data_IF_077165213127
#
_entry.id   IF_077165213127
#
_cell.length_a   1.000
_cell.length_b   1.000
_cell.length_c   1.000
_cell.angle_alpha   90.00
_cell.angle_beta   90.00
_cell.angle_gamma   90.00
#
_symmetry.space_group_name_H-M   'P 1'
#
loop_
_entity.id
_entity.type
_entity.pdbx_description
1 polymer ?
#
# COMPACT_ATOMS: atom_id res chain seq x y z
N UNK A 1 -18.04 -2.16 13.24
CA UNK A 1 -17.59 -0.45 12.18
C UNK A 1 -17.19 -0.97 11.13
N UNK A 2 -16.87 -0.95 9.87
CA UNK A 2 -15.75 -1.22 8.79
C UNK A 2 -14.96 0.04 8.84
N UNK A 3 -13.48 -0.24 8.86
CA UNK A 3 -12.10 0.45 8.47
C UNK A 3 -12.12 1.15 7.41
N UNK A 4 -11.93 2.22 7.15
CA UNK A 4 -11.61 2.77 5.41
C UNK A 4 -10.57 2.85 5.18
N UNK A 5 -10.02 1.95 4.34
CA UNK A 5 -8.28 1.98 4.48
C UNK A 5 -8.03 2.85 2.69
N UNK A 6 -6.93 3.47 3.02
CA UNK A 6 -6.22 4.13 1.44
C UNK A 6 -5.28 2.89 1.24
N UNK A 7 -5.21 2.39 -0.29
CA UNK A 7 -3.93 1.83 -1.05
C UNK A 7 -2.73 3.22 -0.97
N UNK A 8 -2.22 3.37 -1.25
CA UNK A 8 -1.42 4.39 -1.99
C UNK A 8 -0.36 3.18 -2.92
N UNK A 9 -0.66 3.00 -4.37
CA UNK A 9 0.78 2.34 -5.26
C UNK A 9 1.36 3.69 -5.72
N UNK A 10 2.62 3.36 -5.24
CA UNK A 10 3.53 4.17 -5.22
C UNK A 10 4.66 3.64 -6.69
N UNK A 11 4.65 2.27 -6.84
CA UNK A 11 5.36 1.47 -7.60
C UNK A 11 5.65 0.08 -7.56
N UNK A 12 6.79 -0.26 -7.81
CA UNK A 12 7.51 -1.75 -7.86
C UNK A 12 6.51 -2.67 -8.50
N UNK A 13 7.32 -3.54 -8.23
CA UNK A 13 6.87 -5.12 -8.76
C UNK A 13 5.91 -5.90 -7.97
N UNK A 14 5.35 -5.72 -6.81
CA UNK A 14 3.37 -5.87 -6.34
C UNK A 14 2.90 -5.30 -7.66
N UNK A 15 2.84 -4.28 -8.39
CA UNK A 15 1.54 -3.17 -8.98
C UNK A 15 1.94 -3.77 -10.42
N UNK A 16 2.30 -4.99 -10.16
CA UNK A 16 2.36 -5.29 -12.02
C UNK A 16 1.59 -6.62 -12.34
N UNK A 17 1.13 -6.69 -13.57
CA UNK A 17 0.79 -8.42 -13.89
C UNK A 17 1.83 -8.15 -15.62
N UNK A 18 1.97 -9.47 -15.78
CA UNK A 18 2.25 -9.98 -17.51
C UNK A 18 0.90 -9.53 -18.27
N UNK A 19 1.12 -8.99 -18.94
CA UNK A 19 0.38 -9.17 -20.27
C UNK A 19 0.27 -9.88 -21.07
N UNK A 20 -0.83 -10.58 -21.42
CA UNK A 20 -1.21 -11.77 -22.13
C UNK A 20 -0.73 -11.81 -23.56
N UNK A 21 -0.76 -10.69 -24.29
CA UNK A 21 -0.53 -10.72 -25.64
C UNK A 21 1.34 -10.40 -26.06
N UNK A 22 1.48 -9.63 -25.36
CA UNK A 22 2.61 -9.06 -25.57
C UNK A 22 4.14 -10.33 -24.58
N UNK A 23 3.55 -10.45 -23.46
CA UNK A 23 4.55 -10.91 -22.57
C UNK A 23 5.10 -10.01 -21.23
N UNK A 24 4.90 -8.77 -21.70
CA UNK A 24 5.75 -7.33 -20.92
C UNK A 24 5.04 -7.45 -19.42
N UNK A 25 5.67 -6.97 -18.77
CA UNK A 25 5.31 -6.09 -17.14
C UNK A 25 4.45 -5.35 -17.72
N UNK A 26 2.76 -5.28 -17.14
CA UNK A 26 2.28 -3.48 -17.16
C UNK A 26 1.87 -3.07 -15.70
N UNK A 27 1.56 -1.91 -15.41
CA UNK A 27 0.85 -1.88 -13.98
C UNK A 27 -0.41 -2.11 -13.81
N UNK A 28 -0.67 -2.92 -12.75
CA UNK A 28 -1.98 -3.45 -12.47
C UNK A 28 -3.06 -2.61 -12.18
N UNK A 29 -4.11 -2.71 -12.62
CA UNK A 29 -5.15 -1.74 -12.50
C UNK A 29 -6.03 -2.33 -11.17
N UNK A 30 -5.51 -1.61 -9.76
CA UNK A 30 -6.28 -1.57 -8.67
C UNK A 30 -7.67 -1.44 -8.35
N UNK A 31 -8.11 -0.62 -9.77
CA UNK A 31 -9.34 -0.58 -9.19
C UNK A 31 -10.51 -1.72 -9.25
N UNK A 32 -10.06 -2.45 -9.57
CA UNK A 32 -10.47 -4.21 -10.02
C UNK A 32 -10.44 -4.98 -8.88
N UNK A 33 -9.57 -4.31 -7.89
CA UNK A 33 -8.79 -4.97 -6.63
C UNK A 33 -9.90 -6.05 -6.13
N UNK A 34 -11.28 -6.28 -5.84
CA UNK A 34 -11.94 -7.26 -5.10
C UNK A 34 -12.08 -8.09 -6.41
N UNK A 35 -12.31 -7.74 -7.59
CA UNK A 35 -12.87 -9.24 -8.56
C UNK A 35 -10.90 -9.90 -8.65
N UNK A 36 -9.95 -8.99 -8.17
CA UNK A 36 -8.82 -9.95 -8.42
C UNK A 36 -8.48 -10.36 -7.60
N UNK A 37 -9.04 -10.09 -6.02
CA UNK A 37 -8.76 -10.95 -5.01
C UNK A 37 -9.78 -10.86 -3.73
N UNK A 38 -11.21 -11.99 -4.50
CA UNK A 38 -12.23 -11.86 -3.49
C UNK A 38 -11.99 -12.34 -2.27
N UNK A 39 -11.41 -12.67 -2.05
CA UNK A 39 -10.81 -13.15 -0.65
C UNK A 39 -10.65 -11.70 0.52
N UNK A 40 -10.33 -10.46 -0.13
CA UNK A 40 -10.49 -8.88 0.80
C UNK A 40 -12.34 -8.71 1.00
N UNK A 41 -12.96 -9.49 0.39
CA UNK A 41 -14.45 -8.84 0.72
C UNK A 41 -14.84 -10.01 1.85
N UNK A 42 -13.76 -10.51 2.21
CA UNK A 42 -14.15 -11.18 3.70
C UNK A 42 -13.80 -10.11 4.78
N UNK A 43 -12.73 -9.50 4.20
CA UNK A 43 -12.25 -8.30 5.36
C UNK A 43 -13.38 -7.25 5.78
N UNK A 44 -13.08 -6.98 7.25
CA UNK A 44 -14.49 -5.98 7.59
C UNK A 44 -13.73 -4.51 7.45
N UNK A 45 -13.57 -4.10 5.86
CA UNK A 45 -12.65 -3.13 5.44
C UNK A 45 -13.25 -2.24 4.01
N UNK A 46 -12.96 -1.32 3.91
CA UNK A 46 -13.40 -0.35 2.63
C UNK A 46 -12.37 0.14 1.82
N UNK A 47 -11.76 -0.02 0.94
CA UNK A 47 -10.79 -0.42 -0.08
C UNK A 47 -11.08 0.67 -0.69
N UNK A 48 -10.41 2.22 -0.94
CA UNK A 48 -9.82 3.01 -1.89
C UNK A 48 -8.69 3.07 -2.03
N UNK A 49 -8.55 3.03 -3.30
CA UNK A 49 -6.31 3.07 -4.03
C UNK A 49 -6.79 4.27 -4.45
N UNK A 50 -5.48 4.99 -4.52
CA UNK A 50 -4.48 6.04 -5.32
C UNK A 50 -3.42 5.01 -5.94
N UNK A 51 -3.37 5.63 -7.29
CA UNK A 51 -1.95 5.74 -7.94
C UNK A 51 -1.38 6.68 -8.27
N UNK A 52 -0.18 6.85 -7.15
CA UNK A 52 1.04 8.32 -7.90
C UNK A 52 1.32 8.14 -9.24
N UNK A 53 1.34 8.93 -9.85
CA UNK A 53 1.88 9.61 -11.34
C UNK A 53 2.96 10.50 -11.56
N UNK A 54 3.81 9.91 -12.29
CA UNK A 54 4.34 8.84 -12.80
C UNK A 54 4.67 7.61 -11.58
N UNK A 55 4.31 6.42 -11.85
CA UNK A 55 4.66 5.51 -11.06
C UNK A 55 6.32 5.87 -10.75
N UNK A 56 6.95 5.27 -9.91
CA UNK A 56 8.46 5.51 -9.21
C UNK A 56 8.75 3.90 -9.10
N UNK A 57 10.20 3.49 -10.04
CA UNK A 57 11.17 2.85 -9.61
C UNK A 57 11.47 3.01 -8.00
N UNK A 58 11.72 2.00 -7.02
CA UNK A 58 12.56 2.08 -5.97
C UNK A 58 13.72 2.58 -5.82
N UNK A 59 13.95 1.81 -6.79
CA UNK A 59 16.10 2.43 -7.10
C UNK A 59 15.77 4.22 -6.85
N UNK A 60 15.18 4.86 -7.74
CA UNK A 60 14.92 6.04 -8.34
C UNK A 60 14.22 6.85 -7.33
N UNK A 61 14.05 6.53 -5.91
CA UNK A 61 13.37 7.68 -4.77
C UNK A 61 14.02 8.14 -4.50
N UNK A 62 13.70 9.28 -4.39
CA UNK A 62 14.11 11.13 -3.97
C UNK A 62 13.81 11.57 -2.91
N UNK A 63 13.89 12.04 -1.77
CA UNK A 63 14.05 12.84 -1.00
C UNK A 63 12.26 13.75 -0.80
N UNK A 64 12.28 14.18 -2.54
CA UNK A 64 10.65 15.47 -2.54
C UNK A 64 10.01 13.82 -2.73
N UNK A 65 9.97 12.89 -3.17
CA UNK A 65 9.07 11.69 -3.10
C UNK A 65 8.51 11.85 -1.87
N UNK A 66 9.18 11.32 -0.64
CA UNK A 66 8.70 11.47 0.86
C UNK A 66 7.82 11.94 1.41
N UNK A 67 8.24 13.96 0.93
CA UNK A 67 7.46 14.90 0.79
C UNK A 67 6.09 14.32 0.54
N UNK A 68 6.51 14.06 -0.67
CA UNK A 68 4.74 13.74 -1.65
C UNK A 68 3.89 13.18 -1.01
N UNK A 69 4.63 11.69 -0.61
CA UNK A 69 4.01 10.44 0.02
C UNK A 69 3.66 11.63 1.92
N UNK A 70 4.22 11.91 2.71
CA UNK A 70 3.59 12.47 3.46
C UNK A 70 2.49 13.36 3.67
N UNK A 71 2.84 14.07 1.86
CA UNK A 71 1.53 15.28 1.82
C UNK A 71 -0.01 14.66 1.83
N UNK A 72 0.23 13.25 0.87
CA UNK A 72 -0.69 12.89 0.49
C UNK A 72 -1.60 12.13 1.59
N UNK A 73 -0.70 11.35 2.30
CA UNK A 73 -1.11 10.82 3.95
C UNK A 73 -2.04 11.90 4.63
N UNK A 74 -1.69 13.12 5.01
CA UNK A 74 -2.01 14.31 5.58
C UNK A 74 -3.31 14.87 5.16
N UNK A 75 -3.29 14.72 3.80
CA UNK A 75 -4.34 15.29 2.85
C UNK A 75 -5.61 14.34 2.91
N UNK A 76 -5.15 12.93 3.20
CA UNK A 76 -6.53 12.02 3.28
C UNK A 76 -6.51 11.75 5.00
N UNK A 77 -5.66 11.73 5.78
CA UNK A 77 -6.05 11.52 7.17
C UNK A 77 -7.03 11.85 7.75
N UNK A 78 -8.12 12.60 7.27
CA UNK A 78 -9.34 12.40 8.16
C UNK A 78 -10.22 11.35 7.51
N UNK A 79 -10.25 11.02 6.09
CA UNK A 79 -10.59 10.18 5.62
C UNK A 79 -11.13 8.89 5.43
N UNK A 80 -9.46 8.09 6.08
CA UNK A 80 -9.08 7.32 6.24
C UNK A 80 -8.60 6.39 7.77
N UNK A 81 -8.97 5.42 8.29
CA UNK A 81 -8.85 4.74 9.47
C UNK A 81 -7.14 4.30 9.25
N UNK A 82 -7.07 3.94 8.20
CA UNK A 82 -5.33 3.39 7.65
C UNK A 82 -5.22 3.51 6.07
N UNK A 83 -3.73 3.53 5.92
CA UNK A 83 -2.77 3.92 5.17
C UNK A 83 -2.17 2.37 4.69
N UNK A 84 -2.50 1.59 3.46
CA UNK A 84 -1.59 1.03 2.89
C UNK A 84 -0.55 1.50 1.59
N UNK A 85 1.23 1.04 2.09
CA UNK A 85 1.92 1.74 1.15
C UNK A 85 2.21 0.85 0.54
N UNK A 86 2.11 0.34 -1.64
CA UNK A 86 2.43 -0.35 -2.08
C UNK A 86 4.01 -0.27 -2.87
N UNK A 87 5.41 -0.26 -2.61
CA UNK A 87 6.63 0.45 -2.73
C UNK A 87 7.47 -0.50 -3.19
N UNK A 88 7.94 -0.58 -4.11
CA UNK A 88 9.61 -1.24 -4.48
C UNK A 88 10.58 -1.42 -3.01
N UNK A 89 10.73 -2.73 -3.44
CA UNK A 89 11.50 -3.59 -2.19
C UNK A 89 13.08 -2.55 -2.14
N UNK A 90 13.50 -2.22 -3.14
CA UNK A 90 14.90 -1.91 -2.68
C UNK A 90 15.17 -0.40 -1.72
N UNK A 91 14.25 0.09 -1.78
CA UNK A 91 14.26 1.34 -0.77
C UNK A 91 13.51 1.47 0.16
N UNK A 92 12.24 0.13 0.50
CA UNK A 92 10.97 0.36 0.96
C UNK A 92 11.31 0.95 2.41
N UNK A 93 12.39 0.28 3.01
CA UNK A 93 13.08 0.54 4.61
C UNK A 93 13.29 1.93 4.93
N UNK A 94 13.73 2.41 3.67
CA UNK A 94 14.12 4.09 3.84
C UNK A 94 13.07 4.88 3.99
N UNK A 95 12.30 4.85 2.79
CA UNK A 95 10.69 5.53 3.03
C UNK A 95 10.02 5.27 4.35
N UNK A 96 10.25 3.80 4.47
CA UNK A 96 9.40 4.07 5.75
C UNK A 96 9.64 4.67 7.10
N UNK A 97 10.86 4.34 6.90
CA UNK A 97 12.23 4.97 8.41
C UNK A 97 11.75 6.47 7.80
N UNK A 98 12.05 7.04 7.08
CA UNK A 98 12.00 8.40 6.93
C UNK A 98 10.39 8.91 7.33
N UNK A 99 9.76 8.23 6.30
CA UNK A 99 7.99 9.00 6.98
C UNK A 99 7.67 8.76 8.55
N UNK A 100 8.19 7.94 9.52
CA UNK A 100 8.44 7.13 10.87
C UNK A 100 8.82 8.83 11.36
N UNK A 101 9.57 9.40 10.66
CA UNK A 101 9.98 10.76 11.33
C UNK A 101 9.45 11.79 10.71
N UNK A 102 8.78 11.62 9.50
CA UNK A 102 8.15 12.90 8.74
C UNK A 102 6.33 13.06 9.22
N UNK A 103 5.81 12.41 10.22
CA UNK A 103 4.62 11.59 10.34
C UNK A 103 4.34 11.53 11.85
N UNK A 104 4.49 13.13 12.20
CA UNK A 104 4.77 13.47 13.40
C UNK A 104 2.85 13.37 14.55
N UNK A 105 3.42 12.90 15.60
CA UNK A 105 1.59 12.54 16.09
C UNK A 105 1.08 11.66 15.36
N UNK A 106 0.93 10.62 14.66
CA UNK A 106 0.58 9.64 13.89
C UNK A 106 -0.38 8.35 14.78
N UNK A 107 -1.68 8.71 14.73
CA UNK A 107 -1.99 7.73 15.21
C UNK A 107 -3.24 7.24 14.38
N UNK A 108 -2.92 6.71 13.71
CA UNK A 108 -2.95 5.95 12.21
C UNK A 108 -2.26 5.03 11.71
N UNK A 109 -2.71 3.59 11.43
CA UNK A 109 -1.42 2.58 10.21
C UNK A 109 -1.21 3.14 9.37
N UNK A 110 0.44 3.30 8.98
CA UNK A 110 0.77 3.70 7.87
C UNK A 110 1.58 2.42 7.31
N UNK A 111 1.38 1.30 6.81
CA UNK A 111 1.69 0.04 6.82
C UNK A 111 2.37 0.39 5.17
N UNK A 112 3.73 -0.15 5.05
CA UNK A 112 4.20 -0.42 3.83
C UNK A 112 4.23 -1.86 3.42
N UNK A 113 4.54 -2.35 1.97
CA UNK A 113 4.09 -3.58 1.68
C UNK A 113 5.07 -3.58 0.16
N UNK A 114 5.61 -4.64 -0.16
CA UNK A 114 5.38 -4.78 -1.50
C UNK A 114 5.83 -6.36 -2.27
N UNK A 115 6.73 -6.95 -3.07
CA UNK A 115 6.16 -8.25 -3.42
C UNK A 115 8.24 -8.36 -4.32
N UNK A 116 8.61 -9.44 -4.25
CA UNK A 116 9.18 -9.82 -5.04
C UNK A 116 8.78 -10.25 -6.71
N UNK A 117 7.83 -10.76 -6.31
CA UNK A 117 7.25 -11.50 -7.68
C UNK A 117 5.83 -10.55 -7.90
N UNK A 118 5.34 -10.02 -9.12
CA UNK A 118 4.28 -9.30 -9.54
C UNK A 118 3.04 -10.24 -9.12
N UNK A 119 2.25 -9.21 -9.02
CA UNK A 119 0.91 -10.09 -8.10
C UNK A 119 0.07 -10.81 -9.09
N UNK A 120 0.13 -10.52 -10.49
CA UNK A 120 -0.72 -11.49 -11.30
C UNK A 120 -0.09 -12.97 -11.44
N UNK A 121 0.99 -13.15 -10.89
CA UNK A 121 1.92 -14.37 -11.31
C UNK A 121 1.00 -15.59 -9.71
N UNK A 122 1.24 -16.57 -10.37
CA UNK A 122 0.16 -18.04 -9.77
C UNK A 122 0.84 -17.90 -8.34
N UNK A 123 2.17 -17.94 -7.92
CA UNK A 123 2.73 -18.16 -6.76
C UNK A 123 3.52 -16.83 -6.50
N UNK A 124 3.00 -15.61 -6.45
CA UNK A 124 3.17 -14.40 -5.76
C UNK A 124 2.98 -14.33 -4.20
N UNK A 125 4.45 -13.90 -3.67
CA UNK A 125 4.36 -13.48 -2.18
C UNK A 125 3.38 -12.31 -1.88
N UNK A 126 3.04 -11.39 -3.15
CA UNK A 126 2.06 -10.09 -3.71
C UNK A 126 1.08 -9.82 -2.61
N UNK A 127 0.22 -11.07 -2.92
CA UNK A 127 -0.91 -11.99 -2.46
C UNK A 127 -1.28 -11.92 -1.39
N UNK A 128 0.18 -12.70 -0.69
CA UNK A 128 -0.45 -12.72 1.27
C UNK A 128 -0.08 -11.08 1.75
N UNK A 129 1.41 -10.55 0.92
CA UNK A 129 1.98 -9.45 1.88
C UNK A 129 0.70 -8.13 1.62
N UNK A 130 0.03 -8.04 0.61
CA UNK A 130 -0.99 -7.69 0.40
C UNK A 130 -2.19 -7.33 1.46
N UNK A 131 -2.98 -8.80 1.78
CA UNK A 131 -3.83 -9.13 2.25
C UNK A 131 -3.53 -8.83 3.64
N UNK A 132 -2.24 -9.20 4.84
CA UNK A 132 -1.57 -9.13 6.02
C UNK A 132 -1.69 -7.37 6.22
N UNK A 133 -1.06 -6.88 4.75
CA UNK A 133 -0.84 -5.09 5.31
C UNK A 133 -2.33 -4.81 5.41
N UNK A 134 -2.96 -4.95 4.69
CA UNK A 134 -4.32 -4.37 4.73
C UNK A 134 -5.15 -4.93 6.29
N UNK A 135 -5.07 -5.79 6.90
CA UNK A 135 -5.59 -6.50 8.19
C UNK A 135 -4.67 -5.49 9.01
N UNK A 136 -3.39 -5.88 8.95
CA UNK A 136 -3.26 -4.63 9.93
C UNK A 136 -3.20 -3.25 9.98
N UNK A 137 -3.67 -3.14 8.30
CA UNK A 137 -4.15 -1.23 8.62
C UNK A 137 -5.67 -1.06 8.75
N UNK A 138 -6.36 -1.93 9.40
CA UNK A 138 -7.68 -2.37 9.49
C UNK A 138 -8.02 -2.60 11.02
N UNK A 139 -6.87 -3.18 11.63
CA UNK A 139 -7.24 -3.34 12.85
C UNK A 139 -7.26 -2.74 13.70
N UNK A 140 -8.37 -3.09 14.66
CA UNK A 140 -9.08 -1.97 16.03
C UNK A 140 -8.66 -2.72 17.01
N UNK A 141 -8.55 -2.54 18.20
CA UNK A 141 -9.07 -3.24 19.52
C UNK A 141 -9.68 -2.21 20.35
N UNK A 142 -10.43 -1.73 20.77
CA UNK A 142 -11.57 -1.18 21.37
C UNK A 142 -11.62 0.49 21.00
N UNK A 143 -11.90 0.41 19.86
CA UNK A 143 -12.01 1.42 18.91
C UNK A 143 -10.57 2.18 18.46
N UNK A 144 -9.77 1.65 19.13
CA UNK A 144 -8.28 2.21 18.88
C UNK A 144 -7.60 1.31 17.19
N UNK A 145 -6.57 1.90 16.90
CA UNK A 145 -6.02 1.15 15.87
C UNK A 145 -4.98 0.15 17.00
N UNK A 146 -4.63 -0.65 15.98
CA UNK A 146 -3.57 -1.76 17.05
C UNK A 146 -2.39 -1.19 16.88
N UNK A 147 -2.13 -0.77 15.64
CA UNK A 147 -0.51 -0.17 15.42
C UNK A 147 -0.76 1.13 14.07
N UNK A 148 -1.23 1.57 15.58
CA UNK A 148 -0.98 2.99 14.71
C UNK A 148 0.50 3.84 14.92
N UNK A 149 1.28 3.23 13.73
CA UNK A 149 2.54 3.83 13.61
C UNK A 149 2.58 3.37 12.14
N UNK A 150 4.25 4.22 11.39
CA UNK A 150 5.00 3.52 10.55
C UNK A 150 5.17 2.00 10.49
N UNK A 151 4.97 1.23 9.88
CA UNK A 151 5.42 -0.11 9.57
C UNK A 151 5.69 -0.72 8.47
N UNK A 152 6.53 -1.99 8.27
CA UNK A 152 6.93 -2.35 7.15
C UNK A 152 6.87 -4.06 7.43
#
# INVERSE_FOLDING_TARGET
MRSSILIIYTGGTIGMKTDAATGALVPFDFSGIYDEFPSLKRLNVDIDVHTVSPVIDSSNVEPANWVALARLIRDNYARYDGFVVLHGTDTMSYTASALSFMLENLAKPVVFTGSQIPIGVLRTDGRENLITAIEIAGAHLDGRPVVPEVSL
#
